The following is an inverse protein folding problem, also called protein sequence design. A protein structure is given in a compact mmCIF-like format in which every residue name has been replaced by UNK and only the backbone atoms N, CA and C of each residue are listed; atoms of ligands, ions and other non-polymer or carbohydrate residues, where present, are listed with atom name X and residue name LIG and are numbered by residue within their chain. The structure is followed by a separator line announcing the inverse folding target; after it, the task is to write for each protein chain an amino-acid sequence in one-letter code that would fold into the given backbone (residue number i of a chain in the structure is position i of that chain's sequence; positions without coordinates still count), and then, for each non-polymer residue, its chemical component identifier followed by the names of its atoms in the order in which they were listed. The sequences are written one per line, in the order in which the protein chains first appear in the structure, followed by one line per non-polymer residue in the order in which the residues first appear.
data_IF_864623472524
#
_entry.id   IF_864623472524
#
_cell.length_a   1.000
_cell.length_b   1.000
_cell.length_c   1.000
_cell.angle_alpha   90.00
_cell.angle_beta   90.00
_cell.angle_gamma   90.00
#
_symmetry.space_group_name_H-M   'P 1'
#
loop_
_entity.id
_entity.type
_entity.pdbx_description
1 polymer ?
#
# COMPACT_ATOMS: atom_id res chain seq x y z
N UNK A 1 3.66 -15.72 -12.02
CA UNK A 1 3.07 -14.16 -11.14
C UNK A 1 2.41 -14.91 -10.15
N UNK A 2 1.63 -14.41 -8.79
CA UNK A 2 1.83 -15.25 -7.76
C UNK A 2 -0.23 -15.22 -7.43
N UNK A 3 -0.49 -16.04 -6.76
CA UNK A 3 -2.16 -15.69 -6.96
C UNK A 3 -2.19 -15.00 -5.39
N UNK A 4 -3.95 -14.64 -5.31
CA UNK A 4 -4.21 -14.08 -3.82
C UNK A 4 -3.89 -14.46 -2.83
N UNK A 5 -4.33 -15.94 -2.75
CA UNK A 5 -3.84 -16.18 -1.68
C UNK A 5 -2.25 -16.93 -1.04
N UNK A 6 -1.65 -17.21 -2.25
CA UNK A 6 -0.16 -17.54 -1.87
C UNK A 6 0.78 -16.14 -1.75
N UNK A 7 0.45 -15.25 -1.80
CA UNK A 7 0.77 -13.43 -1.65
C UNK A 7 0.71 -13.06 -0.05
N UNK A 8 -0.34 -13.95 0.61
CA UNK A 8 -0.77 -13.53 1.81
C UNK A 8 -0.09 -14.71 2.29
N UNK A 9 0.58 -15.85 2.51
CA UNK A 9 0.91 -16.60 2.79
C UNK A 9 2.70 -16.48 2.48
N UNK A 10 3.07 -15.61 1.78
CA UNK A 10 4.11 -15.00 1.70
C UNK A 10 4.44 -13.96 2.60
N UNK A 11 3.90 -13.30 3.04
CA UNK A 11 3.30 -11.96 3.61
C UNK A 11 3.82 -12.46 4.98
N UNK A 12 2.70 -13.86 5.77
CA UNK A 12 2.69 -14.56 6.60
C UNK A 12 4.24 -14.92 6.77
N UNK A 13 4.95 -15.54 5.65
CA UNK A 13 6.48 -16.50 6.33
C UNK A 13 7.34 -15.26 5.99
N UNK A 14 7.23 -13.20 5.96
CA UNK A 14 8.06 -12.88 6.06
C UNK A 14 7.82 -11.49 6.90
N UNK A 15 7.97 -12.06 8.27
CA UNK A 15 7.38 -11.08 9.63
C UNK A 15 8.49 -9.99 9.91
N UNK A 16 9.77 -10.09 9.60
CA UNK A 16 10.67 -9.41 9.24
C UNK A 16 10.70 -8.18 8.29
N UNK A 17 10.21 -8.49 7.42
CA UNK A 17 9.84 -7.44 7.08
C UNK A 17 9.97 -6.17 6.77
N UNK A 18 10.89 -5.39 6.25
CA UNK A 18 11.28 -3.94 6.74
C UNK A 18 10.35 -2.91 5.45
N UNK A 19 10.88 -3.68 4.29
CA UNK A 19 10.52 -2.28 3.02
C UNK A 19 9.98 -3.81 1.98
N UNK A 20 8.63 -3.46 1.44
CA UNK A 20 8.01 -3.99 1.08
C UNK A 20 7.35 -3.11 -0.59
N UNK A 21 7.03 -3.95 -1.50
CA UNK A 21 6.56 -3.44 -3.23
C UNK A 21 5.41 -4.48 -3.22
N UNK A 22 4.59 -4.26 -3.09
CA UNK A 22 3.15 -4.91 -3.49
C UNK A 22 2.54 -4.29 -4.55
N UNK A 23 3.21 -5.01 -6.04
CA UNK A 23 1.97 -4.73 -7.24
C UNK A 23 1.05 -6.18 -7.47
N UNK A 24 0.30 -5.32 -7.49
CA UNK A 24 -1.35 -6.24 -7.84
C UNK A 24 -1.55 -6.43 -9.16
N UNK A 25 -2.14 -7.20 -10.00
CA UNK A 25 -3.10 -7.49 -11.49
C UNK A 25 -4.33 -8.33 -10.89
N UNK A 26 -5.25 -8.04 -11.59
CA UNK A 26 -6.05 -9.02 -11.79
C UNK A 26 -7.63 -8.94 -10.55
N UNK A 27 -8.34 -9.71 -11.25
CA UNK A 27 -10.18 -9.37 -10.22
C UNK A 27 -9.56 -10.01 -8.92
N UNK A 28 -9.82 -9.10 -7.40
CA UNK A 28 -9.47 -9.90 -5.90
C UNK A 28 -10.99 -10.45 -5.97
N UNK A 29 -10.71 -11.66 -5.51
CA UNK A 29 -12.23 -12.72 -4.97
C UNK A 29 -12.09 -12.04 -4.19
N UNK A 30 -13.66 -12.29 -3.84
CA UNK A 30 -14.15 -11.87 -2.68
C UNK A 30 -13.37 -12.29 -1.02
N UNK A 31 -12.88 -13.89 -1.64
CA UNK A 31 -12.62 -14.96 -0.24
C UNK A 31 -11.71 -14.16 0.08
N UNK A 32 -11.07 -13.08 0.05
CA UNK A 32 -9.84 -12.63 0.85
C UNK A 32 -10.63 -11.87 1.98
N UNK A 33 -10.44 -12.81 3.01
CA UNK A 33 -11.27 -12.00 4.78
C UNK A 33 -10.41 -12.19 5.61
N UNK A 34 -9.04 -12.27 5.53
CA UNK A 34 -8.09 -12.44 6.64
C UNK A 34 -7.43 -11.69 7.14
N UNK A 35 -6.74 -10.82 8.07
CA UNK A 35 -6.19 -10.02 8.03
C UNK A 35 -4.81 -10.26 7.97
N UNK A 36 -3.91 -9.01 7.65
CA UNK A 36 -2.23 -9.73 7.42
C UNK A 36 -1.29 -8.69 8.65
N UNK A 37 -0.96 -8.87 9.56
CA UNK A 37 0.25 -8.21 10.17
C UNK A 37 1.20 -8.42 9.76
N UNK A 38 2.11 -7.19 9.40
CA UNK A 38 3.54 -7.19 9.45
C UNK A 38 4.60 -5.87 10.08
N UNK A 39 4.89 -6.66 11.30
CA UNK A 39 4.82 -5.43 12.41
C UNK A 39 6.16 -4.70 12.32
N UNK A 40 6.89 -5.37 11.87
CA UNK A 40 8.54 -4.66 11.24
C UNK A 40 8.30 -3.79 9.87
N UNK A 41 7.49 -3.96 9.10
CA UNK A 41 7.21 -3.09 8.43
C UNK A 41 7.01 -1.68 7.95
N UNK A 42 8.64 -0.99 7.86
CA UNK A 42 8.39 0.42 8.16
C UNK A 42 8.34 1.13 6.60
N UNK A 43 8.18 0.80 5.47
CA UNK A 43 8.35 1.45 4.12
C UNK A 43 7.29 0.13 3.64
N UNK A 44 6.08 0.50 2.88
CA UNK A 44 5.07 0.20 1.61
C UNK A 44 5.23 1.05 0.69
N UNK A 45 5.04 0.10 -0.37
CA UNK A 45 4.82 0.57 -1.60
C UNK A 45 3.29 0.05 -2.45
N UNK A 46 2.38 0.18 -2.74
CA UNK A 46 1.45 -0.46 -3.07
C UNK A 46 0.80 -0.16 -4.76
N UNK A 47 1.24 -0.63 -5.51
CA UNK A 47 0.89 -0.15 -7.49
C UNK A 47 0.60 -1.59 -7.73
N UNK A 48 -0.34 -0.86 -9.27
CA UNK A 48 -1.32 -1.73 -9.98
C UNK A 48 -0.18 -2.36 -11.11
N UNK A 49 -0.50 -3.35 -11.45
CA UNK A 49 0.53 -3.55 -12.95
C UNK A 49 -0.75 -3.56 -13.65
N UNK A 50 -1.85 -3.69 -13.69
CA UNK A 50 -2.84 -3.66 -14.30
C UNK A 50 -4.39 -3.46 -14.09
N UNK A 51 -4.68 -1.78 -14.47
CA UNK A 51 -5.76 -1.32 -13.99
C UNK A 51 -7.26 -2.37 -14.66
N UNK A 52 -7.85 -3.18 -13.53
CA UNK A 52 -8.88 -3.81 -13.43
C UNK A 52 -9.65 -2.65 -12.82
N UNK A 53 -11.30 -2.29 -13.28
CA UNK A 53 -11.97 -1.98 -12.38
C UNK A 53 -12.56 -2.22 -11.47
N UNK A 54 -12.42 -1.86 -10.25
CA UNK A 54 -12.87 -2.29 -8.80
C UNK A 54 -11.97 -3.27 -7.95
N UNK A 55 -11.05 -3.14 -8.22
CA UNK A 55 -9.88 -4.09 -7.48
C UNK A 55 -9.13 -2.95 -6.57
N UNK A 56 -9.59 -1.88 -6.75
CA UNK A 56 -8.47 -0.53 -5.94
C UNK A 56 -8.69 -0.65 -4.47
N UNK A 57 -9.58 -1.38 -4.05
CA UNK A 57 -10.26 -1.31 -2.65
C UNK A 57 -10.12 -2.20 -1.24
N UNK A 58 -9.36 -3.40 -1.31
CA UNK A 58 -8.67 -4.20 -0.38
C UNK A 58 -7.93 -4.83 0.48
N UNK A 59 -6.92 -4.24 -0.07
CA UNK A 59 -5.75 -4.99 0.49
C UNK A 59 -4.95 -4.04 1.22
N UNK A 60 -5.38 -3.13 1.37
CA UNK A 60 -4.98 -1.74 2.50
C UNK A 60 -6.12 -2.06 3.79
N UNK A 61 -7.27 -2.61 3.36
CA UNK A 61 -8.37 -2.61 4.79
C UNK A 61 -7.72 -4.38 5.12
N UNK A 62 -7.22 -5.09 4.59
CA UNK A 62 -6.83 -6.49 5.40
C UNK A 62 -5.00 -6.24 5.67
N UNK A 63 -4.52 -5.29 5.61
CA UNK A 63 -3.04 -4.85 6.49
C UNK A 63 -3.06 -4.18 7.70
N UNK A 64 -2.14 -4.43 8.73
CA UNK A 64 -2.15 -3.67 10.47
C UNK A 64 -0.57 -3.60 10.37
N UNK A 65 0.16 -2.35 10.59
CA UNK A 65 1.23 -2.17 9.68
C UNK A 65 1.70 -1.03 10.78
N UNK A 66 2.26 -1.57 12.31
CA UNK A 66 2.16 -0.87 13.33
C UNK A 66 3.60 -0.24 13.39
N UNK A 67 4.16 -0.38 12.85
CA UNK A 67 5.57 -0.07 12.20
C UNK A 67 6.11 1.16 11.15
N UNK A 68 4.85 1.47 10.30
CA UNK A 68 4.74 1.95 8.88
C UNK A 68 4.89 3.44 9.20
N UNK A 69 6.27 3.56 8.86
CA UNK A 69 6.71 5.54 8.41
C UNK A 69 6.59 5.78 6.97
N UNK A 70 6.85 4.94 6.08
CA UNK A 70 6.69 5.82 4.61
C UNK A 70 5.01 4.87 3.60
N UNK A 71 4.33 5.37 2.98
CA UNK A 71 3.67 4.75 2.39
C UNK A 71 3.60 5.48 0.77
N UNK A 72 3.57 4.28 -0.08
CA UNK A 72 3.67 4.84 -0.94
C UNK A 72 2.17 4.68 -1.75
N UNK A 73 1.64 5.09 -2.95
CA UNK A 73 0.29 4.53 -3.29
C UNK A 73 0.34 5.08 -4.89
N UNK A 74 0.12 4.15 -5.72
CA UNK A 74 0.35 4.39 -7.43
C UNK A 74 -1.43 4.82 -7.35
N UNK A 75 -1.31 4.88 -8.62
CA UNK A 75 -2.64 5.86 -9.13
C UNK A 75 -3.75 4.93 -8.95
N UNK A 76 -5.20 5.19 -8.54
CA UNK A 76 -6.12 4.07 -8.50
C UNK A 76 -6.75 3.27 -7.15
N UNK A 77 -5.52 3.42 -6.61
CA UNK A 77 -5.80 2.68 -5.24
C UNK A 77 -6.42 3.16 -3.59
N UNK A 78 -7.11 4.24 -3.95
CA UNK A 78 -7.78 5.15 -2.99
C UNK A 78 -9.34 5.00 -3.34
N UNK A 79 -9.20 5.15 -5.03
CA UNK A 79 -10.68 5.25 -5.55
C UNK A 79 -11.49 6.43 -4.56
N UNK A 80 -13.02 5.97 -4.28
CA UNK A 80 -13.60 6.62 -3.47
C UNK A 80 -13.45 6.98 -2.00
N UNK A 81 -13.52 8.55 -1.99
CA UNK A 81 -13.15 8.72 -0.55
C UNK A 81 -12.10 8.33 -0.08
N UNK A 82 -10.64 8.98 -0.68
CA UNK A 82 -9.01 8.52 0.13
C UNK A 82 -8.64 8.65 0.79
N UNK A 83 -8.87 9.90 1.79
CA UNK A 83 -9.04 10.34 2.94
C UNK A 83 -9.80 9.31 3.94
N UNK A 84 -10.88 9.14 3.72
CA UNK A 84 -11.27 8.46 5.17
C UNK A 84 -10.84 7.21 5.05
N UNK A 85 -10.68 6.22 3.97
CA UNK A 85 -9.59 5.09 4.03
C UNK A 85 -8.48 4.84 4.51
N UNK A 86 -7.90 6.09 4.15
CA UNK A 86 -6.83 6.31 4.87
C UNK A 86 -6.31 6.82 6.53
N UNK A 87 -7.41 7.35 6.90
CA UNK A 87 -7.68 7.87 8.42
C UNK A 87 -8.00 6.49 8.94
N UNK A 88 -8.83 5.37 8.04
CA UNK A 88 -9.10 4.21 8.98
C UNK A 88 -7.76 3.14 8.95
N UNK A 89 -7.43 3.10 7.86
CA UNK A 89 -5.84 2.66 7.34
C UNK A 89 -4.84 2.73 9.14
N UNK A 90 -4.61 3.93 9.36
CA UNK A 90 -3.58 4.36 10.08
C UNK A 90 -4.11 4.34 11.55
N UNK A 91 -5.25 4.12 11.60
CA UNK A 91 -6.12 3.88 13.02
C UNK A 91 -6.26 2.78 12.94
N UNK A 92 -6.25 1.53 12.31
CA UNK A 92 -6.78 0.61 12.51
C UNK A 92 -4.83 0.12 12.51
N UNK A 93 -3.74 0.22 11.79
CA UNK A 93 -2.54 -0.03 11.98
C UNK A 93 -2.04 0.63 13.16
N UNK A 94 -2.38 1.46 13.83
CA UNK A 94 -2.03 2.30 14.74
C UNK A 94 -0.64 2.82 14.18
N UNK A 95 -0.17 3.05 13.00
CA UNK A 95 0.98 3.66 12.67
C UNK A 95 1.14 4.82 13.14
N UNK A 96 3.27 5.49 13.47
CA UNK A 96 3.24 7.31 13.17
C UNK A 96 3.43 7.31 11.91
N UNK A 97 2.66 7.32 10.36
CA UNK A 97 2.93 7.28 9.30
C UNK A 97 3.68 8.77 9.15
N UNK A 98 4.57 8.92 8.49
CA UNK A 98 5.39 10.20 8.68
C UNK A 98 5.08 10.88 7.25
N UNK A 99 5.39 9.89 6.23
CA UNK A 99 5.55 10.06 4.28
C UNK A 99 4.48 9.63 3.62
N UNK A 100 3.70 10.17 2.97
CA UNK A 100 2.87 9.71 2.00
C UNK A 100 2.90 10.08 0.51
N UNK A 101 3.25 8.88 0.01
CA UNK A 101 3.37 9.01 -1.69
C UNK A 101 2.33 8.79 -2.33
N UNK A 102 0.78 10.19 -2.97
CA UNK A 102 0.20 9.70 -3.80
C UNK A 102 0.40 10.72 -4.80
N UNK A 103 -0.40 10.18 -6.39
CA UNK A 103 -0.22 10.51 -7.41
C UNK A 103 -0.85 12.29 -7.67
N UNK A 104 -0.50 13.07 -8.41
CA UNK A 104 -0.89 14.42 -8.78
C UNK A 104 -2.79 14.56 -9.03
N UNK A 105 -3.22 14.09 -9.27
CA UNK A 105 -4.38 13.66 -9.88
C UNK A 105 -5.46 13.84 -8.25
N UNK A 106 -4.51 13.21 -7.15
CA UNK A 106 -5.49 12.62 -6.11
C UNK A 106 -5.51 13.28 -5.29
N UNK A 107 -6.48 14.62 -5.16
CA UNK A 107 -7.02 15.48 -4.20
C UNK A 107 -5.82 16.52 -3.73
N UNK A 108 -6.06 17.87 -2.85
CA UNK A 108 -5.46 18.70 -1.82
C UNK A 108 -4.93 17.60 -0.77
N UNK A 109 -3.45 17.76 -0.79
CA UNK A 109 -2.26 17.55 0.42
C UNK A 109 -3.25 17.95 1.66
N UNK A 110 -3.61 19.15 1.85
CA UNK A 110 -4.07 19.62 3.01
C UNK A 110 -5.23 18.79 4.01
N UNK A 111 -5.92 17.86 3.70
CA UNK A 111 -7.21 17.34 3.81
C UNK A 111 -6.63 16.00 4.81
N UNK A 112 -5.32 15.29 4.04
CA UNK A 112 -4.65 14.37 4.55
C UNK A 112 -3.55 14.72 6.07
N UNK A 113 -3.07 15.43 5.71
CA UNK A 113 -2.14 16.36 7.04
C UNK A 113 -3.15 16.67 8.22
N UNK A 114 -4.40 17.44 7.94
CA UNK A 114 -5.22 17.22 8.69
C UNK A 114 -6.01 16.30 9.71
N UNK A 115 -6.20 15.07 8.48
CA UNK A 115 -6.40 13.85 9.20
C UNK A 115 -5.69 13.18 10.00
N UNK A 116 -4.19 13.18 9.03
CA UNK A 116 -2.93 12.57 9.81
C UNK A 116 -2.03 13.28 10.64
N UNK A 117 -2.19 13.87 11.74
CA UNK A 117 -1.45 15.04 12.22
C UNK A 117 -0.09 14.84 12.29
N UNK A 118 0.23 13.26 12.04
CA UNK A 118 2.19 12.79 11.85
C UNK A 118 2.39 12.55 10.76
N UNK A 119 1.48 13.35 9.63
CA UNK A 119 2.00 13.60 8.04
C UNK A 119 2.86 14.41 8.51
N UNK A 120 4.40 14.25 7.86
CA UNK A 120 5.78 15.34 7.86
C UNK A 120 5.62 15.94 6.69
N UNK A 121 5.38 14.74 5.74
CA UNK A 121 5.26 15.02 4.38
C UNK A 121 4.31 14.53 3.38
N UNK A 122 3.94 14.91 2.32
CA UNK A 122 2.85 14.50 1.38
C UNK A 122 3.54 15.41 -0.03
N UNK A 123 3.79 13.60 -0.62
CA UNK A 123 4.40 14.34 -1.94
C UNK A 123 3.43 13.43 -3.19
N UNK A 124 3.71 14.42 -4.29
CA UNK A 124 2.51 14.12 -5.42
C UNK A 124 4.12 14.06 -6.81
N UNK A 125 4.36 12.98 -6.64
CA UNK A 125 5.20 12.79 -7.91
C UNK A 125 5.77 11.29 -7.76
N UNK A 126 4.81 10.86 -9.12
CA UNK A 126 5.01 9.22 -9.48
C UNK A 126 6.39 8.95 -9.78
N UNK A 127 7.37 9.96 -10.50
CA UNK A 127 8.92 9.55 -10.76
C UNK A 127 9.78 9.42 -9.60
N UNK A 128 9.59 10.10 -8.55
CA UNK A 128 10.34 10.35 -7.42
C UNK A 128 10.30 8.74 -6.45
N UNK A 129 9.19 8.17 -6.73
CA UNK A 129 8.93 6.63 -6.06
C UNK A 129 9.98 6.01 -6.95
N UNK A 130 10.23 5.78 -8.24
CA UNK A 130 10.80 5.35 -8.97
C UNK A 130 12.34 5.60 -8.63
N UNK A 131 12.61 6.99 -8.42
CA UNK A 131 14.32 6.77 -8.10
C UNK A 131 14.57 6.75 -6.62
N UNK A 132 13.86 6.90 -5.47
CA UNK A 132 13.58 6.36 -4.34
C UNK A 132 14.26 5.08 -4.33
N UNK A 133 13.44 3.95 -5.00
CA UNK A 133 13.42 2.38 -5.13
C UNK A 133 14.81 1.90 -6.08
N UNK A 134 15.14 2.25 -7.37
CA UNK A 134 16.38 2.69 -7.46
C UNK A 134 17.44 2.62 -6.52
N UNK A 135 17.32 3.77 -5.27
CA UNK A 135 18.42 3.94 -4.56
C UNK A 135 18.37 3.29 -3.80
N UNK A 136 17.50 2.57 -3.22
CA UNK A 136 17.59 1.49 -1.97
C UNK A 136 17.35 0.39 -2.80
N UNK A 137 19.02 -0.72 -2.24
CA UNK A 137 19.38 -1.73 -2.91
C UNK A 137 18.51 -2.50 -1.97
N UNK A 138 17.72 -2.74 -0.38
CA UNK A 138 17.12 -4.08 -0.31
C UNK A 138 16.13 -4.23 -0.16
N UNK A 139 15.01 -3.55 -0.67
CA UNK A 139 13.84 -3.80 -1.42
C UNK A 139 13.57 -5.47 -1.35
N UNK A 140 12.35 -6.42 -0.80
CA UNK A 140 12.21 -7.23 -1.18
C UNK A 140 10.82 -7.13 -2.45
N UNK A 141 10.29 -7.63 -3.75
CA UNK A 141 9.98 -6.93 -4.85
C UNK A 141 9.23 -8.47 -5.14
N UNK A 142 7.91 -8.28 -5.21
CA UNK A 142 6.55 -9.39 -5.37
C UNK A 142 5.92 -9.42 -6.46
N UNK A 143 5.96 -9.81 -7.60
CA UNK A 143 4.70 -9.84 -8.69
C UNK A 143 3.65 -10.23 -8.56
N UNK A 144 2.71 -9.92 -8.62
CA UNK A 144 1.36 -10.24 -8.32
C UNK A 144 0.67 -10.45 -9.69
N UNK A 145 -0.46 -11.78 -10.08
CA UNK A 145 -1.36 -11.87 -11.10
C UNK A 145 -2.33 -12.76 -10.44
N UNK A 146 -3.58 -12.16 -10.50
CA UNK A 146 -4.77 -12.97 -10.78
C UNK A 146 -5.66 -13.48 -11.35
N UNK A 147 -4.98 -12.83 -12.99
CA UNK A 147 -5.08 -14.09 -14.33
C UNK A 147 -5.28 -15.35 -13.93
N UNK A 148 -6.21 -16.12 -13.39
CA UNK A 148 -6.85 -17.19 -13.91
C UNK A 148 -8.16 -17.88 -13.21
N UNK A 149 -9.32 -17.46 -13.73
CA UNK A 149 -10.47 -18.47 -13.72
C UNK A 149 -11.72 -17.57 -14.23
#
# INVERSE_FOLDING_TARGET
MIAPQECTALLDLTPLLVHCRLLMSGAADSSLSREISLPRLETLALGLHQVTPGLEYRIIDMLTLPALRRLYIEEEFLGRDPVSKFVSFVSRSQCNLQELHIPVSTMSSDRFRTAVPSLVSVVFDEQYFIDVWKREKSWAEWLYDISTS
#
